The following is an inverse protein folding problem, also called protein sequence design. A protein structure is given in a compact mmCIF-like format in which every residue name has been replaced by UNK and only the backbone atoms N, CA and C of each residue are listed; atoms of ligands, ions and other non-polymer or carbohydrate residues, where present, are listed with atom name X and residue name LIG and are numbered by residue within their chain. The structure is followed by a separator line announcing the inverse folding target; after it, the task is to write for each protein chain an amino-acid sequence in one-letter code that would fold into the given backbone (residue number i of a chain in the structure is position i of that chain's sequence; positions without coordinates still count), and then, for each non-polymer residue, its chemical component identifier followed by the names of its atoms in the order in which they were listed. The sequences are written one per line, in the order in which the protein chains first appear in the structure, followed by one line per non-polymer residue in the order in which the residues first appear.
data_IF_057617506128
#
_entry.id   IF_057617506128
#
_cell.length_a   1.000
_cell.length_b   1.000
_cell.length_c   1.000
_cell.angle_alpha   90.00
_cell.angle_beta   90.00
_cell.angle_gamma   90.00
#
_symmetry.space_group_name_H-M   'P 1'
#
loop_
_entity.id
_entity.type
_entity.pdbx_description
1 polymer ?
#
# COMPACT_ATOMS: atom_id res chain seq x y z
N UNK A 1 -30.62 -30.41 -27.15
CA UNK A 1 -29.94 -30.66 -25.96
C UNK A 1 -28.35 -29.69 -26.02
N UNK A 2 -28.12 -28.26 -25.74
CA UNK A 2 -26.93 -27.37 -25.82
C UNK A 2 -27.05 -27.45 -24.66
N UNK A 3 -25.81 -28.01 -24.23
CA UNK A 3 -24.50 -27.45 -23.23
C UNK A 3 -23.80 -26.60 -23.05
N UNK A 4 -24.40 -25.63 -22.37
CA UNK A 4 -23.93 -24.32 -22.26
C UNK A 4 -22.41 -24.74 -21.15
N UNK A 5 -21.49 -24.83 -21.66
CA UNK A 5 -20.38 -24.60 -20.40
C UNK A 5 -19.83 -23.34 -20.46
N UNK A 6 -20.79 -23.09 -18.98
CA UNK A 6 -20.39 -21.57 -18.63
C UNK A 6 -18.12 -21.51 -18.24
N UNK A 7 -17.87 -20.49 -18.77
CA UNK A 7 -16.32 -20.64 -18.37
C UNK A 7 -16.32 -19.52 -17.27
N UNK A 8 -15.86 -19.58 -16.59
CA UNK A 8 -15.91 -18.95 -15.02
C UNK A 8 -14.02 -18.35 -15.94
N UNK A 9 -14.43 -17.11 -16.59
CA UNK A 9 -12.77 -16.44 -16.68
C UNK A 9 -12.83 -15.94 -14.83
N UNK A 10 -12.01 -16.85 -14.40
CA UNK A 10 -11.32 -15.80 -12.95
C UNK A 10 -10.33 -14.80 -13.78
N UNK A 11 -10.72 -13.59 -13.75
CA UNK A 11 -9.95 -12.23 -14.16
C UNK A 11 -9.04 -12.42 -13.34
N UNK A 12 -7.85 -12.60 -12.44
CA UNK A 12 -7.20 -12.54 -11.68
C UNK A 12 -6.81 -10.69 -11.77
N UNK A 13 -7.29 -9.99 -10.89
CA UNK A 13 -7.07 -8.59 -11.07
C UNK A 13 -5.65 -8.68 -10.18
N UNK A 14 -4.67 -8.73 -10.87
CA UNK A 14 -3.37 -8.43 -10.20
C UNK A 14 -3.29 -7.57 -10.95
N UNK A 15 -3.83 -6.44 -10.50
CA UNK A 15 -3.61 -4.85 -10.22
C UNK A 15 -2.35 -4.72 -9.51
N UNK A 16 -1.16 -4.36 -9.70
CA UNK A 16 -0.07 -4.19 -8.96
C UNK A 16 -0.54 -2.73 -8.08
N UNK A 17 -0.73 -2.66 -7.33
CA UNK A 17 -1.65 -1.45 -6.45
C UNK A 17 -0.06 -0.33 -6.62
N UNK A 18 -0.07 0.47 -7.48
CA UNK A 18 1.33 1.39 -7.51
C UNK A 18 0.91 2.78 -6.71
N UNK A 19 0.33 1.62 -5.03
CA UNK A 19 0.24 2.53 -4.11
C UNK A 19 2.00 3.43 -3.54
N UNK A 20 1.66 4.29 -4.31
CA UNK A 20 3.32 5.24 -3.78
C UNK A 20 3.18 5.15 -2.02
N UNK A 21 4.29 3.86 -2.50
CA UNK A 21 5.23 4.25 -0.81
C UNK A 21 4.99 5.11 -0.24
N UNK A 22 4.75 5.29 1.02
CA UNK A 22 5.34 6.76 1.46
C UNK A 22 6.53 6.71 2.02
N UNK A 23 6.86 7.82 1.19
CA UNK A 23 8.57 8.39 1.76
C UNK A 23 9.22 8.23 3.08
N UNK A 24 9.02 7.21 3.58
CA UNK A 24 9.02 6.69 4.69
C UNK A 24 10.74 7.05 5.22
N UNK A 25 11.59 6.72 3.92
CA UNK A 25 12.75 6.87 3.91
C UNK A 25 13.46 8.52 4.06
N UNK A 26 12.29 9.60 3.34
CA UNK A 26 12.93 10.77 2.97
C UNK A 26 12.42 11.68 4.44
N UNK A 27 11.12 11.78 5.65
CA UNK A 27 10.70 12.27 6.22
C UNK A 27 10.74 11.63 7.67
N UNK A 28 12.09 12.02 7.95
CA UNK A 28 12.42 11.62 9.74
C UNK A 28 11.02 12.17 10.56
N UNK A 29 9.76 11.53 10.72
CA UNK A 29 9.13 11.69 11.99
C UNK A 29 9.76 10.75 12.82
N UNK A 30 10.28 11.36 14.06
CA UNK A 30 11.08 11.14 14.71
C UNK A 30 10.21 10.81 16.24
N UNK A 31 9.49 10.25 16.18
CA UNK A 31 9.24 10.05 18.10
C UNK A 31 9.85 9.06 18.35
N UNK A 32 10.90 9.72 19.51
CA UNK A 32 11.25 8.94 20.72
C UNK A 32 12.51 7.96 19.59
N UNK A 33 13.47 8.83 19.43
CA UNK A 33 15.26 8.64 18.72
C UNK A 33 16.11 7.99 20.20
N UNK A 34 16.36 6.62 19.96
CA UNK A 34 18.12 6.37 20.37
C UNK A 34 18.98 7.48 19.13
N UNK A 35 19.72 8.09 20.00
CA UNK A 35 20.51 8.99 19.05
C UNK A 35 21.98 7.99 18.10
N UNK A 36 21.55 8.07 17.40
CA UNK A 36 21.86 7.11 16.25
C UNK A 36 23.52 7.64 16.39
N UNK A 37 24.50 6.89 16.59
CA UNK A 37 25.86 6.88 16.21
C UNK A 37 25.95 7.48 14.88
N UNK A 38 27.21 8.90 14.96
CA UNK A 38 27.79 9.11 13.64
C UNK A 38 28.21 8.58 12.91
N UNK A 39 28.31 7.51 13.27
CA UNK A 39 29.40 6.53 11.85
C UNK A 39 27.54 5.70 11.40
N UNK A 40 26.43 5.24 11.88
CA UNK A 40 25.07 4.86 11.89
C UNK A 40 24.56 6.17 10.97
N UNK A 41 24.40 7.63 11.10
CA UNK A 41 23.95 8.29 10.63
C UNK A 41 24.63 8.04 9.12
N UNK A 42 26.11 8.10 8.88
CA UNK A 42 26.55 8.70 7.74
C UNK A 42 26.46 7.04 6.68
N UNK A 43 26.41 6.09 7.57
CA UNK A 43 25.75 4.83 6.84
C UNK A 43 24.19 5.14 6.10
N UNK A 44 23.09 5.90 7.03
CA UNK A 44 21.90 6.14 6.31
C UNK A 44 21.79 7.12 5.51
N UNK A 45 22.86 8.22 5.40
CA UNK A 45 22.77 9.03 4.43
C UNK A 45 23.51 8.78 3.13
N UNK A 46 24.33 7.94 3.33
CA UNK A 46 25.28 7.09 1.86
C UNK A 46 23.80 6.06 1.70
N UNK A 47 22.94 5.09 2.30
CA UNK A 47 21.74 4.33 2.07
C UNK A 47 20.79 5.23 0.88
N UNK A 48 20.35 6.53 1.69
CA UNK A 48 19.39 7.63 1.23
C UNK A 48 20.32 7.65 -0.24
N UNK A 49 21.11 8.13 0.04
CA UNK A 49 21.59 8.50 -1.86
C UNK A 49 21.95 7.14 -2.81
N UNK A 50 22.37 6.16 -2.43
CA UNK A 50 21.89 4.93 -3.03
C UNK A 50 21.06 5.19 -3.51
N UNK A 51 19.75 5.19 -3.30
CA UNK A 51 18.12 4.90 -3.24
C UNK A 51 18.07 5.65 -4.47
N UNK A 52 18.41 6.68 -3.95
CA UNK A 52 18.05 8.52 -5.00
C UNK A 52 18.60 7.89 -6.49
N UNK A 53 19.96 7.02 -6.45
CA UNK A 53 20.20 6.79 -7.74
C UNK A 53 19.88 5.74 -8.16
N UNK A 54 19.01 5.00 -7.44
CA UNK A 54 18.56 3.71 -8.43
C UNK A 54 19.40 2.31 -7.44
N UNK A 55 20.23 2.51 -6.78
CA UNK A 55 21.09 1.35 -6.16
C UNK A 55 20.13 0.64 -5.12
N UNK A 56 19.12 -0.03 -5.20
CA UNK A 56 18.75 -0.77 -4.00
C UNK A 56 19.47 -1.93 -3.54
N UNK A 57 19.88 -2.13 -4.35
CA UNK A 57 21.17 -3.33 -3.72
C UNK A 57 22.23 -2.67 -2.79
N UNK A 58 22.86 -1.94 -3.49
CA UNK A 58 24.15 -1.25 -2.42
C UNK A 58 23.17 -0.75 -1.02
N UNK A 59 22.19 -0.18 -1.45
CA UNK A 59 21.49 0.65 -0.28
C UNK A 59 21.13 -0.56 0.95
N UNK A 60 20.60 -1.40 0.47
CA UNK A 60 20.65 -2.39 1.56
C UNK A 60 21.69 -3.35 2.12
N UNK A 61 22.76 -3.35 1.08
CA UNK A 61 23.97 -3.33 1.84
C UNK A 61 24.57 -2.39 2.93
N UNK A 62 24.18 -1.26 2.88
CA UNK A 62 25.08 -0.11 3.72
C UNK A 62 23.80 -0.36 4.63
N UNK A 63 22.18 -0.46 4.55
CA UNK A 63 21.14 -0.61 5.72
C UNK A 63 21.63 -1.61 6.93
N UNK A 64 21.62 -2.63 5.96
CA UNK A 64 22.18 -4.17 6.96
C UNK A 64 24.16 -3.90 7.39
N UNK A 65 24.69 -3.38 7.38
CA UNK A 65 25.93 -2.87 8.02
C UNK A 65 25.55 -1.59 9.30
N UNK A 66 24.62 -0.80 8.79
CA UNK A 66 23.88 0.04 9.95
C UNK A 66 22.91 -0.82 11.39
N UNK A 67 22.53 -2.11 10.67
CA UNK A 67 21.61 -2.50 11.14
C UNK A 67 22.79 -3.73 12.53
N UNK A 68 23.89 -4.33 11.78
CA UNK A 68 24.93 -4.60 12.96
C UNK A 68 25.13 -3.64 13.95
N UNK A 69 25.45 -2.61 13.82
CA UNK A 69 26.02 -1.34 14.91
C UNK A 69 24.70 -1.01 15.56
N UNK A 70 23.46 -0.51 15.06
CA UNK A 70 22.52 -0.48 15.92
C UNK A 70 21.48 -1.28 15.93
N UNK A 71 21.12 -2.50 16.51
CA UNK A 71 20.35 -3.73 16.37
C UNK A 71 18.51 -3.85 16.65
N UNK A 72 18.75 -2.63 17.27
CA UNK A 72 17.63 -1.80 18.06
C UNK A 72 16.71 -0.84 17.57
N UNK A 73 17.19 -0.46 16.33
CA UNK A 73 17.19 0.78 15.87
C UNK A 73 16.01 -0.07 14.47
N UNK A 74 14.81 0.69 15.13
CA UNK A 74 13.41 0.53 14.29
C UNK A 74 13.91 0.54 12.73
N UNK A 75 14.01 2.36 12.29
CA UNK A 75 14.21 2.96 10.82
C UNK A 75 14.90 2.57 10.16
N UNK A 76 16.15 1.54 10.77
CA UNK A 76 17.18 1.33 9.56
C UNK A 76 16.56 -0.37 8.88
N UNK A 77 15.50 -1.27 10.08
CA UNK A 77 14.35 -2.12 9.38
C UNK A 77 13.22 -1.78 8.85
N UNK A 78 12.73 -0.82 8.55
CA UNK A 78 12.18 -0.11 8.67
C UNK A 78 12.43 0.62 6.80
N UNK A 79 13.49 0.64 6.45
CA UNK A 79 14.21 1.20 5.33
C UNK A 79 14.86 -0.47 4.51
N UNK A 80 14.91 -1.55 5.02
CA UNK A 80 15.29 -2.67 4.87
C UNK A 80 14.00 -2.98 3.88
N UNK A 81 13.24 -3.34 4.93
CA UNK A 81 11.60 -3.35 4.49
C UNK A 81 11.25 -2.77 3.20
N UNK A 82 11.34 -1.58 2.97
CA UNK A 82 10.94 -0.64 1.84
C UNK A 82 11.90 -0.75 0.90
N UNK A 83 13.31 -0.88 0.81
CA UNK A 83 14.17 -1.53 0.07
C UNK A 83 13.62 -2.80 -0.75
N UNK A 84 13.61 -3.72 -0.07
CA UNK A 84 13.43 -5.02 -0.36
C UNK A 84 11.89 -5.32 -1.00
N UNK A 85 10.58 -4.34 -0.31
CA UNK A 85 9.42 -4.65 -1.06
C UNK A 85 9.61 -3.77 -2.40
N UNK A 86 10.29 -2.63 -2.73
CA UNK A 86 10.69 -1.81 -4.15
C UNK A 86 11.38 -2.68 -4.94
N UNK A 87 12.06 -3.98 -5.04
CA UNK A 87 12.63 -5.03 -5.68
C UNK A 87 11.29 -6.11 -5.64
N UNK A 88 9.95 -6.47 -5.25
CA UNK A 88 9.01 -6.91 -5.09
C UNK A 88 9.33 -8.29 -4.11
N UNK A 89 10.51 -8.17 -3.25
CA UNK A 89 10.63 -9.12 -2.38
C UNK A 89 10.19 -8.93 -1.24
N UNK A 90 8.99 -9.54 -0.91
CA UNK A 90 7.79 -9.35 -0.53
C UNK A 90 8.03 -10.14 0.86
N UNK A 91 8.68 -11.31 0.27
CA UNK A 91 8.93 -11.97 2.00
C UNK A 91 9.91 -11.42 2.62
N UNK A 92 11.22 -10.72 2.26
CA UNK A 92 12.03 -10.37 3.16
C UNK A 92 11.22 -9.03 3.65
N UNK A 93 11.05 -8.36 2.70
CA UNK A 93 10.50 -6.82 3.10
C UNK A 93 9.33 -7.20 4.18
N UNK A 94 8.54 -8.17 4.55
CA UNK A 94 7.62 -8.80 5.72
C UNK A 94 8.55 -8.63 6.97
N UNK A 95 9.53 -9.41 6.82
CA UNK A 95 10.60 -10.08 7.83
C UNK A 95 10.86 -8.85 7.95
N UNK A 96 11.23 -7.83 7.68
CA UNK A 96 12.09 -6.72 8.18
C UNK A 96 11.03 -5.79 8.69
N UNK A 97 9.69 -5.22 7.79
CA UNK A 97 8.51 -4.96 8.53
C UNK A 97 8.17 -5.29 9.80
N UNK A 98 8.37 -6.72 10.28
CA UNK A 98 7.74 -7.18 11.34
C UNK A 98 8.76 -6.81 12.34
N UNK A 99 10.43 -6.69 11.90
CA UNK A 99 11.15 -6.56 12.90
C UNK A 99 10.89 -5.07 13.14
N UNK A 100 11.16 -4.19 12.27
CA UNK A 100 10.44 -2.01 12.63
C UNK A 100 9.47 -2.62 13.57
N UNK A 101 8.30 -3.14 13.36
CA UNK A 101 6.87 -2.92 14.36
C UNK A 101 7.58 -3.47 16.02
N UNK A 102 8.08 -4.65 15.74
CA UNK A 102 8.75 -5.32 16.69
C UNK A 102 9.22 -4.62 18.03
N UNK A 103 9.75 -3.82 17.10
CA UNK A 103 11.05 -2.46 18.03
C UNK A 103 10.25 -0.90 18.31
N UNK A 104 9.56 -0.47 17.28
CA UNK A 104 8.32 0.71 17.89
C UNK A 104 7.03 0.14 17.32
N UNK A 105 6.38 -0.08 18.06
CA UNK A 105 4.85 -0.99 17.73
C UNK A 105 3.95 0.44 17.73
N UNK A 106 4.30 1.33 18.17
CA UNK A 106 3.66 2.79 17.96
C UNK A 106 3.94 3.24 16.99
N UNK A 107 4.76 3.25 15.85
CA UNK A 107 4.67 3.93 14.69
C UNK A 107 3.92 3.39 13.63
N UNK A 108 2.98 3.84 13.09
CA UNK A 108 1.65 4.11 12.18
C UNK A 108 2.52 3.87 11.00
N UNK A 109 3.42 3.98 10.43
CA UNK A 109 4.23 3.93 9.45
C UNK A 109 4.24 2.24 9.67
N UNK A 110 5.08 1.94 10.12
CA UNK A 110 5.24 0.58 10.08
C UNK A 110 4.53 -0.55 10.04
N UNK A 111 3.51 -0.02 10.68
CA UNK A 111 2.03 -0.90 10.66
C UNK A 111 1.87 -0.75 9.56
N UNK A 112 1.30 0.44 8.64
CA UNK A 112 0.83 0.82 7.23
C UNK A 112 1.89 -0.22 6.66
N UNK A 113 3.15 -0.57 6.63
CA UNK A 113 4.01 -0.64 5.37
C UNK A 113 3.96 -2.40 5.59
N UNK A 114 3.90 -2.60 6.61
CA UNK A 114 3.15 -4.16 7.23
C UNK A 114 1.67 -4.75 7.06
N UNK A 115 1.19 -3.70 6.64
CA UNK A 115 -0.09 -4.33 6.09
C UNK A 115 0.17 -4.24 4.54
N UNK A 116 0.49 -3.37 3.62
CA UNK A 116 1.43 -3.32 2.32
C UNK A 116 1.79 -4.62 1.96
N UNK A 117 2.77 -4.80 2.94
CA UNK A 117 3.47 -5.68 2.08
C UNK A 117 2.90 -7.41 2.65
N UNK A 118 1.78 -7.47 3.48
CA UNK A 118 0.59 -8.90 3.83
C UNK A 118 -0.03 -8.50 2.88
N UNK A 119 -0.76 -7.98 2.23
CA UNK A 119 -1.36 -7.64 1.69
C UNK A 119 -1.39 -8.15 -0.62
N UNK A 120 -0.02 -7.59 -0.78
CA UNK A 120 0.75 -8.18 -1.54
C UNK A 120 1.12 -9.90 -1.89
N UNK A 121 1.41 -10.40 -0.45
CA UNK A 121 1.55 -11.75 -0.08
C UNK A 121 0.11 -12.48 -0.06
N UNK A 122 -1.12 -11.98 -0.94
CA UNK A 122 -2.09 -12.21 -0.66
C UNK A 122 -2.68 -12.74 1.30
N UNK A 123 -1.88 -12.26 1.69
CA UNK A 123 -2.35 -12.63 3.54
C UNK A 123 -2.93 -11.29 3.92
N UNK A 124 -4.61 -11.31 3.43
CA UNK A 124 -5.54 -10.61 3.57
C UNK A 124 -6.20 -10.41 4.77
N UNK A 125 -5.80 -11.05 5.78
CA UNK A 125 -6.30 -11.10 6.91
C UNK A 125 -5.30 -10.18 8.20
N UNK A 126 -3.96 -10.82 7.94
CA UNK A 126 -3.17 -9.85 8.27
C UNK A 126 -3.06 -8.56 8.11
N UNK A 127 -2.80 -7.62 6.51
CA UNK A 127 -3.21 -6.57 6.24
C UNK A 127 -3.86 -5.55 6.90
N UNK A 128 -5.39 -6.83 6.58
CA UNK A 128 -6.49 -6.07 7.32
C UNK A 128 -6.20 -5.29 8.81
N UNK A 129 -5.46 -6.92 9.44
CA UNK A 129 -5.17 -5.82 11.16
C UNK A 129 -3.70 -5.22 11.16
N UNK A 130 -3.32 -5.18 10.01
CA UNK A 130 -2.19 -4.17 9.88
C UNK A 130 -2.92 -2.86 9.59
N UNK A 131 -3.46 -2.85 8.84
CA UNK A 131 -3.91 -0.99 8.29
C UNK A 131 -4.79 -0.77 9.30
N UNK A 132 -5.66 -1.70 10.06
CA UNK A 132 -6.37 -1.21 11.57
C UNK A 132 -5.85 -0.36 12.17
N UNK A 133 -4.35 -1.16 12.65
CA UNK A 133 -3.50 -0.77 13.87
C UNK A 133 -2.66 0.52 13.01
N UNK A 134 -1.90 0.85 11.77
CA UNK A 134 -2.12 1.67 11.49
C UNK A 134 -3.16 3.24 11.60
N UNK A 135 -3.92 2.98 11.15
CA UNK A 135 -5.14 3.95 11.28
C UNK A 135 -5.60 4.18 12.91
N UNK A 136 -5.20 3.27 13.59
CA UNK A 136 -5.47 3.49 15.26
C UNK A 136 -4.09 4.61 16.03
N UNK A 137 -3.19 4.43 14.84
CA UNK A 137 -1.56 5.15 15.79
C UNK A 137 -1.92 6.54 14.86
N UNK A 138 -2.26 6.63 13.41
CA UNK A 138 -2.36 8.04 12.63
C UNK A 138 -3.88 7.68 11.70
N UNK A 139 -5.37 8.73 12.45
CA UNK A 139 -6.18 8.63 11.76
C UNK A 139 -6.02 9.22 10.37
N UNK A 140 -5.15 10.13 10.37
CA UNK A 140 -4.71 10.85 8.72
C UNK A 140 -4.01 10.71 8.02
N UNK A 141 -3.56 8.74 7.85
CA UNK A 141 -3.54 8.51 6.99
C UNK A 141 -4.32 7.57 5.74
N UNK A 142 -4.74 8.64 4.85
CA UNK A 142 -5.54 8.43 3.88
C UNK A 142 -4.78 6.57 3.07
N UNK A 143 -3.81 6.46 2.77
CA UNK A 143 -3.39 5.41 2.32
C UNK A 143 -3.48 3.90 3.04
N UNK A 144 -3.52 4.05 4.33
CA UNK A 144 -4.42 2.91 5.32
C UNK A 144 -5.77 2.84 5.26
N UNK A 145 -6.64 3.83 5.08
CA UNK A 145 -7.85 3.57 4.72
C UNK A 145 -7.91 2.76 3.33
N UNK A 146 -7.35 3.43 2.63
CA UNK A 146 -7.58 2.91 0.82
C UNK A 146 -6.76 1.36 0.72
N UNK A 147 -5.92 0.90 1.71
CA UNK A 147 -5.36 -0.59 1.55
C UNK A 147 -6.43 -1.19 2.31
N UNK A 148 -6.74 -0.52 3.63
CA UNK A 148 -7.77 -1.13 4.57
C UNK A 148 -9.06 -2.04 3.23
N UNK A 149 -9.29 -0.64 2.87
CA UNK A 149 -10.75 -0.80 1.77
C UNK A 149 -10.39 -2.16 0.63
N UNK A 150 -9.19 -1.83 -0.14
CA UNK A 150 -9.00 -2.77 -0.69
C UNK A 150 -9.02 -4.36 -0.24
N UNK A 151 -8.32 -4.76 1.09
CA UNK A 151 -8.32 -5.76 1.57
C UNK A 151 -9.76 -6.35 1.94
N UNK A 152 -10.62 -5.36 2.34
CA UNK A 152 -11.72 -5.50 2.51
C UNK A 152 -12.80 -5.94 1.72
N UNK A 153 -12.75 -5.57 0.37
CA UNK A 153 -13.54 -6.34 -0.77
C UNK A 153 -12.48 -7.78 -1.41
N UNK A 154 -11.37 -7.76 -1.28
CA UNK A 154 -10.94 -8.73 -1.61
C UNK A 154 -11.38 -10.40 -0.36
N UNK A 155 -12.10 -9.68 0.52
CA UNK A 155 -12.19 -10.94 2.09
C UNK A 155 -13.96 -10.96 1.84
N UNK A 156 -14.60 -9.73 0.68
CA UNK A 156 -16.17 -9.82 0.14
C UNK A 156 -17.20 -9.05 1.84
N UNK A 157 -15.79 -7.79 2.61
CA UNK A 157 -16.74 -7.49 3.35
C UNK A 157 -16.53 -5.92 3.24
N UNK A 158 -17.73 -6.04 2.20
CA UNK A 158 -18.20 -5.29 1.54
C UNK A 158 -18.59 -4.30 2.47
N UNK A 159 -19.13 -4.06 3.05
CA UNK A 159 -20.78 -3.12 4.25
C UNK A 159 -18.94 -2.38 5.43
N UNK A 160 -17.76 -2.77 5.10
CA UNK A 160 -17.06 -2.07 5.76
C UNK A 160 -15.95 -1.31 5.09
N UNK A 161 -16.48 -1.75 3.37
CA UNK A 161 -15.33 -0.80 2.58
C UNK A 161 -16.47 0.34 3.13
N UNK A 162 -17.21 0.59 2.83
CA UNK A 162 -18.19 1.59 2.62
C UNK A 162 -16.95 3.07 3.79
N UNK A 163 -17.20 2.37 4.91
CA UNK A 163 -16.56 3.41 5.89
C UNK A 163 -15.05 3.59 5.64
N UNK A 164 -14.28 3.01 5.41
CA UNK A 164 -13.15 2.92 4.88
C UNK A 164 -12.66 4.00 3.83
N UNK A 165 -13.62 4.06 2.73
CA UNK A 165 -14.06 4.76 1.16
C UNK A 165 -14.23 6.23 2.15
N UNK A 166 -15.32 6.32 2.98
CA UNK A 166 -15.66 7.49 3.89
C UNK A 166 -14.82 8.22 4.07
N UNK A 167 -13.96 7.19 4.99
CA UNK A 167 -12.60 8.08 5.69
C UNK A 167 -11.40 8.56 4.72
N UNK A 168 -11.43 7.79 3.46
CA UNK A 168 -10.43 8.05 2.49
C UNK A 168 -11.21 9.54 1.96
N UNK A 169 -12.24 9.95 1.36
CA UNK A 169 -12.73 10.52 0.78
C UNK A 169 -12.84 12.02 1.61
N UNK A 170 -13.42 11.64 3.22
CA UNK A 170 -12.81 13.19 4.23
C UNK A 170 -11.58 13.51 4.39
N UNK A 171 -10.61 12.85 4.32
CA UNK A 171 -9.21 13.00 4.11
C UNK A 171 -8.45 13.72 2.61
N UNK A 172 -9.07 13.13 2.28
CA UNK A 172 -8.69 13.61 0.23
C UNK A 172 -9.75 13.13 -0.69
N UNK A 173 -10.88 14.52 -0.95
CA UNK A 173 -11.64 14.44 -1.41
C UNK A 173 -11.65 14.12 -2.89
N UNK A 174 -10.68 13.88 -3.77
CA UNK A 174 -9.91 13.88 -5.18
C UNK A 174 -8.79 12.68 -5.35
N UNK A 175 -8.85 11.97 -4.22
CA UNK A 175 -8.45 11.01 -4.20
C UNK A 175 -8.80 9.68 -5.18
N UNK A 176 -8.04 9.45 -6.81
CA UNK A 176 -9.08 8.69 -7.42
C UNK A 176 -9.44 7.16 -7.11
N UNK A 177 -8.23 6.55 -6.17
CA UNK A 177 -8.15 4.81 -6.18
C UNK A 177 -9.22 5.33 -5.13
N UNK A 178 -9.80 6.05 -4.30
CA UNK A 178 -10.95 5.74 -3.37
C UNK A 178 -12.29 5.78 -4.25
N UNK A 179 -12.33 6.34 -5.13
CA UNK A 179 -13.42 5.88 -6.57
C UNK A 179 -13.66 4.61 -7.27
N UNK A 180 -12.10 4.06 -7.13
CA UNK A 180 -11.83 2.72 -7.81
C UNK A 180 -12.34 1.57 -6.79
N UNK A 181 -12.17 1.94 -5.71
CA UNK A 181 -12.20 1.09 -4.19
C UNK A 181 -13.86 0.78 -4.66
N UNK A 182 -14.65 2.52 -4.23
CA UNK A 182 -16.31 2.05 -4.19
C UNK A 182 -17.07 1.45 -5.29
N UNK A 183 -16.08 1.77 -6.73
CA UNK A 183 -16.57 1.19 -7.71
C UNK A 183 -16.39 0.05 -7.81
N UNK A 184 -15.25 -0.92 -7.20
CA UNK A 184 -15.36 -2.06 -7.64
C UNK A 184 -16.18 -2.82 -6.14
N UNK A 185 -16.82 -2.18 -5.49
CA UNK A 185 -17.80 -2.33 -4.41
C UNK A 185 -19.06 -2.47 -5.10
N UNK A 186 -19.69 -1.36 -5.55
CA UNK A 186 -20.46 -1.31 -6.30
C UNK A 186 -20.96 -2.45 -7.47
N UNK A 187 -19.67 -2.63 -8.23
CA UNK A 187 -19.76 -4.05 -9.09
C UNK A 187 -19.94 -4.92 -9.01
N UNK A 188 -18.84 -5.20 -7.43
CA UNK A 188 -19.36 -6.53 -6.87
C UNK A 188 -20.78 -6.97 -6.19
N UNK A 189 -21.75 -5.62 -5.86
CA UNK A 189 -23.05 -6.08 -5.27
C UNK A 189 -23.64 -5.74 -6.26
N UNK A 190 -23.48 -5.68 -8.07
CA UNK A 190 -24.65 -6.10 -9.02
C UNK A 190 -24.92 -4.50 -9.13
N UNK A 191 -24.29 -3.44 -8.69
CA UNK A 191 -24.95 -2.58 -9.04
C UNK A 191 -24.34 -1.70 -9.98
N UNK A 192 -24.75 -2.32 -11.53
CA UNK A 192 -23.61 -1.46 -12.88
C UNK A 192 -23.51 0.21 -12.99
N UNK A 193 -24.82 0.63 -12.88
CA UNK A 193 -25.01 1.39 -13.37
C UNK A 193 -24.14 2.57 -12.07
N UNK A 194 -24.77 2.52 -11.23
CA UNK A 194 -23.39 3.57 -9.90
C UNK A 194 -22.49 3.07 -10.03
N UNK A 195 -21.72 2.05 -10.28
CA UNK A 195 -20.64 1.66 -10.20
C UNK A 195 -19.48 2.50 -11.66
N UNK A 196 -20.44 2.93 -12.88
CA UNK A 196 -19.97 3.15 -14.18
C UNK A 196 -19.89 5.12 -13.58
N UNK A 197 -21.08 5.27 -13.00
CA UNK A 197 -20.40 6.91 -12.46
C UNK A 197 -19.33 6.88 -11.73
N UNK A 198 -18.96 6.18 -10.78
CA UNK A 198 -17.77 6.28 -9.67
C UNK A 198 -16.65 6.08 -10.61
N UNK A 199 -16.49 4.91 -11.43
CA UNK A 199 -15.22 4.84 -12.06
C UNK A 199 -14.83 5.76 -13.19
N UNK A 200 -15.84 6.30 -14.01
CA UNK A 200 -15.39 8.27 -14.60
C UNK A 200 -15.18 8.86 -13.68
N UNK A 201 -15.70 9.09 -12.51
CA UNK A 201 -14.71 9.82 -11.92
C UNK A 201 -13.35 9.86 -11.20
N UNK A 202 -13.41 8.50 -11.14
CA UNK A 202 -12.15 7.83 -11.11
C UNK A 202 -11.12 8.14 -11.80
N UNK A 203 -11.81 7.57 -13.39
CA UNK A 203 -10.62 8.21 -14.55
C UNK A 203 -10.31 9.05 -14.66
N UNK A 204 -11.27 10.20 -14.78
CA UNK A 204 -11.12 11.73 -15.16
C UNK A 204 -10.14 12.18 -13.83
N UNK A 205 -10.74 11.72 -12.75
CA UNK A 205 -8.79 12.32 -11.86
C UNK A 205 -7.68 11.42 -11.82
N UNK A 206 -7.69 10.57 -12.48
CA UNK A 206 -6.33 9.75 -12.63
C UNK A 206 -6.07 10.58 -13.96
N UNK A 207 -6.63 10.63 -14.73
CA UNK A 207 -6.10 11.92 -16.05
C UNK A 207 -5.59 13.26 -15.82
N UNK A 208 -6.11 13.57 -15.08
CA UNK A 208 -6.04 14.67 -14.01
C UNK A 208 -4.40 14.68 -13.67
N UNK A 209 -4.25 13.86 -12.91
CA UNK A 209 -3.07 13.59 -12.06
C UNK A 209 -2.05 13.01 -13.30
N UNK A 210 -1.73 12.81 -14.36
CA UNK A 210 -1.20 12.01 -15.72
C UNK A 210 -0.91 10.74 -15.31
N UNK A 211 -1.69 9.96 -14.62
CA UNK A 211 -1.68 8.35 -14.11
C UNK A 211 -1.94 7.64 -15.73
N UNK A 212 -1.73 7.39 -16.51
CA UNK A 212 -2.26 6.92 -17.57
C UNK A 212 -2.21 5.41 -17.21
N UNK A 213 -1.37 4.39 -16.75
CA UNK A 213 -1.91 3.61 -16.39
C UNK A 213 -2.79 3.01 -15.85
N UNK A 214 -2.98 4.31 -14.63
CA UNK A 214 -4.66 3.88 -13.87
C UNK A 214 -5.40 3.98 -14.48
N UNK A 215 -5.23 5.32 -15.44
CA UNK A 215 -6.34 5.63 -15.93
C UNK A 215 -6.71 4.01 -17.42
N UNK A 216 -5.67 3.66 -18.38
CA UNK A 216 -6.04 2.22 -18.97
C UNK A 216 -6.70 1.18 -17.64
N UNK A 217 -6.35 0.79 -16.47
CA UNK A 217 -6.96 -0.13 -15.50
C UNK A 217 -8.53 0.22 -15.43
N UNK A 218 -8.94 1.55 -15.12
CA UNK A 218 -9.96 2.10 -15.05
C UNK A 218 -10.95 2.12 -16.00
N UNK A 219 -10.32 2.18 -17.64
CA UNK A 219 -11.37 2.42 -18.59
C UNK A 219 -11.70 0.67 -18.66
N UNK A 220 -10.64 -0.20 -19.07
CA UNK A 220 -10.75 -1.65 -18.80
C UNK A 220 -12.00 -2.10 -17.84
N UNK A 221 -12.02 -1.41 -16.58
CA UNK A 221 -13.45 -1.85 -15.68
C UNK A 221 -14.36 -1.57 -16.41
N UNK A 222 -14.48 -0.02 -17.04
CA UNK A 222 -15.79 0.33 -17.60
C UNK A 222 -16.09 -0.71 -18.70
N UNK A 223 -15.19 -0.80 -19.72
CA UNK A 223 -15.53 -1.64 -20.80
C UNK A 223 -15.80 -2.64 -20.98
N UNK A 224 -15.54 -3.55 -18.84
CA UNK A 224 -16.73 -5.17 -18.78
C UNK A 224 -18.06 -4.47 -18.43
N UNK A 225 -18.35 -3.19 -18.15
CA UNK A 225 -19.67 -2.95 -18.01
C UNK A 225 -20.60 -2.44 -18.85
N UNK A 226 -20.07 -2.59 -20.38
CA UNK A 226 -20.48 -2.01 -21.14
C UNK A 226 -20.17 -0.58 -21.79
N UNK A 227 -19.29 -0.03 -21.22
CA UNK A 227 -19.31 1.52 -21.39
C UNK A 227 -17.86 1.94 -22.10
#
# INVERSE_FOLDING_TARGET
MYNRTSFLVSVFLVGSIAATMPAVAQTGAFGGQQRSTPEVKQLLEEGRRLVSGGDYSGAIAVYQQAATLEPKNATIYSGIGYLYAQQGNFPTALAAYRRAVSLNPNNGDYAYALGYVSGNLGDNKAAKEAYRRAIQLNRNNVNAYLGLGTVLLRLGEYSNVNWAYEQAMKLDPRNPQAYEIRGTQLMKQGKSRDAIVVFQKSRDLYRQQGKSDSVARVEALLRNLGV
#
